data_IF_848738427620
#
_entry.id   IF_848738427620
#
_cell.length_a   1.000
_cell.length_b   1.000
_cell.length_c   1.000
_cell.angle_alpha   90.00
_cell.angle_beta   90.00
_cell.angle_gamma   90.00
#
_symmetry.space_group_name_H-M   'P 1'
#
loop_
_entity.id
_entity.type
_entity.pdbx_description
1 polymer ?
#
# COMPACT_ATOMS: atom_id res chain seq x y z
N UNK A 1 -36.98 22.83 -54.52
CA UNK A 1 -35.78 23.28 -53.70
C UNK A 1 -35.36 22.14 -52.22
N UNK A 2 -34.86 21.62 -52.34
CA UNK A 2 -34.87 21.10 -50.42
C UNK A 2 -33.70 21.64 -50.09
N UNK A 3 -34.08 22.61 -49.88
CA UNK A 3 -32.60 23.98 -49.39
C UNK A 3 -33.04 23.87 -47.84
N UNK A 4 -31.47 23.17 -47.52
CA UNK A 4 -31.19 23.19 -46.30
C UNK A 4 -31.67 22.91 -45.05
N UNK A 5 -31.82 21.73 -44.64
CA UNK A 5 -32.38 21.03 -43.83
C UNK A 5 -30.66 21.02 -42.44
N UNK A 6 -29.80 21.77 -42.70
CA UNK A 6 -29.11 22.49 -41.68
C UNK A 6 -28.97 24.01 -42.13
N UNK A 7 -29.81 24.09 -41.27
CA UNK A 7 -29.50 25.47 -41.04
C UNK A 7 -28.67 25.98 -40.28
N UNK A 8 -27.77 27.29 -40.55
CA UNK A 8 -26.36 27.32 -39.61
C UNK A 8 -26.50 27.36 -38.21
N UNK A 9 -27.71 27.71 -37.39
CA UNK A 9 -28.31 27.47 -36.06
C UNK A 9 -28.06 26.13 -35.55
N UNK A 10 -28.38 25.13 -36.86
CA UNK A 10 -28.54 23.69 -36.08
C UNK A 10 -27.05 23.08 -35.78
N UNK A 11 -26.18 23.96 -36.27
CA UNK A 11 -24.74 23.09 -36.45
C UNK A 11 -23.93 24.35 -35.24
N UNK A 12 -24.33 25.35 -34.74
CA UNK A 12 -23.93 25.76 -33.57
C UNK A 12 -24.80 25.61 -32.46
N UNK A 13 -25.89 25.03 -32.68
CA UNK A 13 -26.40 24.18 -31.36
C UNK A 13 -25.83 23.36 -30.99
N UNK A 14 -25.50 22.35 -32.02
CA UNK A 14 -24.47 21.12 -31.53
C UNK A 14 -22.89 21.71 -31.18
N UNK A 15 -23.03 22.27 -31.54
CA UNK A 15 -21.21 23.16 -31.28
C UNK A 15 -21.42 23.67 -29.82
N UNK A 16 -21.95 24.34 -29.66
CA UNK A 16 -22.62 25.10 -27.98
C UNK A 16 -22.79 23.55 -27.03
N UNK A 17 -23.52 22.86 -27.29
CA UNK A 17 -23.74 21.48 -26.62
C UNK A 17 -22.56 20.64 -26.32
N UNK A 18 -21.64 20.27 -27.39
CA UNK A 18 -20.38 20.04 -27.56
C UNK A 18 -20.02 20.86 -26.63
N UNK A 19 -19.56 21.86 -26.79
CA UNK A 19 -18.80 22.85 -25.56
C UNK A 19 -19.03 22.74 -24.08
N UNK A 20 -20.50 22.68 -24.12
CA UNK A 20 -21.39 22.69 -22.77
C UNK A 20 -21.10 21.18 -22.27
N UNK A 21 -21.12 19.67 -22.76
CA UNK A 21 -20.79 18.48 -22.57
C UNK A 21 -19.21 18.47 -21.72
N UNK A 22 -18.54 18.79 -22.86
CA UNK A 22 -17.18 19.04 -22.65
C UNK A 22 -16.85 19.89 -21.47
N UNK A 23 -17.27 20.83 -21.31
CA UNK A 23 -17.35 21.68 -19.89
C UNK A 23 -17.43 20.63 -18.39
N UNK A 24 -19.31 20.54 -18.71
CA UNK A 24 -19.53 19.40 -17.61
C UNK A 24 -18.69 18.33 -17.16
N UNK A 25 -18.20 17.55 -18.11
CA UNK A 25 -16.95 16.62 -17.99
C UNK A 25 -15.85 17.34 -17.52
N UNK A 26 -15.48 18.70 -17.41
CA UNK A 26 -13.95 18.68 -16.96
C UNK A 26 -14.74 19.44 -15.99
N UNK A 27 -16.21 19.98 -14.87
CA UNK A 27 -16.00 20.36 -14.37
C UNK A 27 -16.41 19.37 -13.14
N UNK A 28 -17.18 17.99 -13.35
CA UNK A 28 -17.39 16.99 -12.88
C UNK A 28 -16.07 16.21 -12.51
N UNK A 29 -15.01 16.21 -13.58
CA UNK A 29 -13.78 15.39 -13.41
C UNK A 29 -13.25 16.78 -11.80
N UNK A 30 -13.20 17.48 -12.03
CA UNK A 30 -12.51 18.70 -11.22
C UNK A 30 -13.25 18.50 -10.00
N UNK A 31 -14.55 18.58 -9.71
CA UNK A 31 -15.67 18.44 -8.25
C UNK A 31 -15.51 16.85 -8.02
N UNK A 32 -15.10 15.74 -8.92
CA UNK A 32 -14.74 14.35 -7.90
C UNK A 32 -13.13 14.32 -7.41
N UNK A 33 -12.47 15.79 -7.66
CA UNK A 33 -11.46 15.72 -7.20
C UNK A 33 -10.23 14.96 -7.96
N UNK A 34 -10.29 14.81 -9.79
CA UNK A 34 -9.65 13.77 -10.41
C UNK A 34 -8.07 14.80 -10.39
N UNK A 35 -7.74 16.68 -10.20
CA UNK A 35 -6.87 17.28 -10.18
C UNK A 35 -6.65 16.87 -8.46
N UNK A 36 -7.16 16.85 -7.58
CA UNK A 36 -6.80 16.52 -6.58
C UNK A 36 -6.50 14.87 -5.85
N UNK A 37 -7.08 14.10 -6.70
CA UNK A 37 -6.91 12.27 -6.85
C UNK A 37 -5.31 12.68 -7.45
N UNK A 38 -4.89 12.81 -8.59
CA UNK A 38 -3.64 13.50 -8.71
C UNK A 38 -3.06 12.98 -7.57
N UNK A 39 -3.11 14.13 -6.62
CA UNK A 39 -2.15 14.35 -5.36
C UNK A 39 -2.50 13.50 -3.98
N UNK A 40 -3.78 13.42 -4.38
CA UNK A 40 -4.57 12.11 -3.11
C UNK A 40 -4.34 10.41 -3.59
N UNK A 41 -3.70 10.38 -4.71
CA UNK A 41 -3.70 9.08 -5.57
C UNK A 41 -2.24 9.19 -5.76
N UNK A 42 -1.77 10.07 -5.59
CA UNK A 42 0.29 9.80 -5.98
C UNK A 42 0.50 10.03 -3.83
N UNK A 43 -0.17 10.30 -2.51
CA UNK A 43 0.09 9.90 -1.88
C UNK A 43 -0.73 8.61 -1.27
N UNK A 44 -1.75 8.40 -1.86
CA UNK A 44 -2.43 6.70 -1.61
C UNK A 44 -1.31 5.77 -2.34
N UNK A 45 -0.82 6.02 -2.76
CA UNK A 45 0.11 5.20 -4.35
C UNK A 45 1.12 4.92 -3.10
N UNK A 46 1.96 5.75 -2.57
CA UNK A 46 2.68 5.91 -2.17
C UNK A 46 3.13 5.33 -0.68
N UNK A 47 1.61 5.65 -0.65
CA UNK A 47 1.32 5.10 1.24
C UNK A 47 1.23 3.28 1.05
N UNK A 48 0.58 3.16 0.09
CA UNK A 48 0.50 1.47 -0.40
C UNK A 48 1.72 0.49 -0.37
N UNK A 49 2.67 1.88 -1.25
CA UNK A 49 3.35 1.23 -1.69
C UNK A 49 4.71 1.03 -0.45
N UNK A 50 4.55 1.58 0.51
CA UNK A 50 5.43 1.94 1.96
C UNK A 50 5.13 0.56 2.71
N UNK A 51 3.47 0.22 2.48
CA UNK A 51 3.30 -0.86 3.31
C UNK A 51 3.12 -2.03 2.43
N UNK A 52 3.68 -2.13 1.34
CA UNK A 52 3.94 -3.24 0.71
C UNK A 52 5.61 -3.04 0.87
N UNK A 53 6.00 -2.62 1.15
CA UNK A 53 7.34 -2.23 1.89
C UNK A 53 7.88 -3.66 2.88
N UNK A 54 6.71 -2.77 4.09
CA UNK A 54 6.90 -3.13 4.94
C UNK A 54 6.25 -4.38 5.57
N UNK A 55 5.48 -5.42 4.15
CA UNK A 55 5.13 -6.83 4.76
C UNK A 55 6.44 -7.37 3.89
N UNK A 56 7.23 -7.26 2.75
CA UNK A 56 8.05 -7.49 2.78
C UNK A 56 9.44 -7.84 3.11
N UNK A 57 9.62 -6.52 4.50
CA UNK A 57 10.94 -6.48 5.32
C UNK A 57 10.69 -7.24 6.07
N UNK A 58 9.39 -7.22 6.47
CA UNK A 58 8.52 -8.42 7.96
C UNK A 58 8.58 -9.69 7.21
N UNK A 59 8.36 -10.22 6.18
CA UNK A 59 8.74 -11.71 5.71
C UNK A 59 9.72 -12.08 5.78
N UNK A 60 10.80 -11.18 5.34
CA UNK A 60 12.29 -11.41 4.88
C UNK A 60 13.20 -11.37 6.44
N UNK A 61 12.32 -10.57 7.84
CA UNK A 61 13.15 -10.48 8.77
C UNK A 61 12.63 -11.89 9.14
N UNK A 62 11.36 -11.64 9.22
CA UNK A 62 10.95 -13.36 9.53
C UNK A 62 11.39 -14.31 9.32
N UNK A 63 11.36 -15.12 8.01
CA UNK A 63 12.22 -15.69 7.60
C UNK A 63 13.78 -15.61 7.60
N UNK A 64 14.53 -14.84 7.96
CA UNK A 64 15.92 -15.12 8.43
C UNK A 64 15.90 -14.99 9.74
N UNK A 65 14.90 -14.91 10.69
CA UNK A 65 14.43 -15.41 12.36
C UNK A 65 14.60 -16.64 12.50
N UNK A 66 13.77 -16.99 11.68
CA UNK A 66 13.08 -18.76 11.28
C UNK A 66 14.52 -19.55 11.10
N UNK A 67 15.11 -19.18 9.88
CA UNK A 67 16.39 -19.86 9.68
C UNK A 67 17.26 -19.72 10.42
N UNK A 68 17.45 -19.18 11.78
CA UNK A 68 18.58 -18.65 12.50
C UNK A 68 18.83 -19.29 13.34
N UNK A 69 19.80 -19.94 14.61
CA UNK A 69 19.29 -20.74 15.47
C UNK A 69 18.79 -20.02 16.41
N UNK A 70 18.40 -18.77 16.39
CA UNK A 70 17.23 -17.91 17.41
C UNK A 70 15.54 -18.54 16.72
N UNK A 71 15.74 -19.14 15.75
CA UNK A 71 14.32 -19.68 15.43
C UNK A 71 13.68 -20.49 16.01
N UNK A 72 14.14 -21.42 17.03
CA UNK A 72 13.02 -22.54 17.63
C UNK A 72 13.45 -21.34 18.51
N UNK A 73 14.34 -21.04 19.42
CA UNK A 73 13.87 -19.64 20.78
C UNK A 73 12.83 -18.96 20.54
N UNK A 74 12.21 -18.37 19.54
CA UNK A 74 11.70 -17.11 19.30
C UNK A 74 10.08 -17.96 18.86
N UNK A 75 10.23 -19.40 18.04
CA UNK A 75 8.72 -20.18 18.30
C UNK A 75 8.19 -20.50 19.87
N UNK A 76 8.79 -20.67 20.75
CA UNK A 76 8.69 -20.31 22.24
C UNK A 76 7.61 -19.61 22.74
N UNK A 77 8.12 -18.18 22.00
CA UNK A 77 7.18 -17.24 21.79
C UNK A 77 5.47 -17.30 20.91
N UNK A 78 4.49 -17.91 21.84
CA UNK A 78 3.40 -17.83 20.58
C UNK A 78 2.92 -16.13 19.42
N UNK A 79 3.50 -15.31 19.90
CA UNK A 79 3.37 -14.27 19.13
C UNK A 79 4.45 -14.42 17.94
N UNK A 80 5.55 -15.21 18.04
CA UNK A 80 6.32 -14.98 16.99
C UNK A 80 5.74 -16.66 16.07
N UNK A 81 5.29 -17.10 16.43
CA UNK A 81 4.68 -18.58 15.75
C UNK A 81 3.37 -18.02 14.99
N UNK A 82 2.58 -17.27 15.81
CA UNK A 82 1.60 -16.27 14.89
C UNK A 82 1.80 -15.95 13.77
N UNK A 83 3.19 -14.89 14.14
CA UNK A 83 3.30 -13.83 12.26
C UNK A 83 3.53 -15.31 11.68
N UNK A 84 4.73 -15.97 12.15
CA UNK A 84 5.54 -16.79 11.05
C UNK A 84 4.26 -17.65 10.14
N UNK A 85 2.57 -18.03 11.35
CA UNK A 85 1.85 -18.51 10.20
C UNK A 85 1.26 -17.65 9.13
N UNK A 86 0.78 -16.58 9.62
CA UNK A 86 0.37 -15.30 9.03
C UNK A 86 1.10 -15.06 8.29
N UNK A 87 2.29 -14.43 8.12
CA UNK A 87 2.76 -13.88 6.89
C UNK A 87 3.64 -15.11 6.16
N UNK A 88 3.95 -16.37 6.40
CA UNK A 88 4.96 -17.20 5.87
C UNK A 88 4.31 -18.17 4.94
N UNK A 89 2.98 -18.79 5.58
CA UNK A 89 2.29 -19.67 5.57
C UNK A 89 0.50 -19.43 5.19
N UNK A 90 0.53 -17.96 5.00
CA UNK A 90 -0.91 -18.15 4.81
C UNK A 90 -1.32 -17.23 3.11
N UNK A 91 -1.81 -18.11 2.54
CA UNK A 91 -2.52 -17.66 1.27
C UNK A 91 -2.81 -16.44 1.03
N UNK A 92 -3.68 -16.23 1.54
CA UNK A 92 -4.21 -14.48 1.96
C UNK A 92 -3.36 -13.64 1.72
N UNK A 93 -2.41 -13.84 2.10
CA UNK A 93 -1.26 -12.50 1.51
C UNK A 93 -0.34 -12.50 0.28
N UNK A 94 -1.06 -13.46 -0.66
CA UNK A 94 -0.56 -13.24 -1.86
C UNK A 94 -1.82 -12.93 -3.01
N UNK A 95 -3.07 -12.56 -2.65
CA UNK A 95 -4.03 -11.83 -3.41
C UNK A 95 -4.30 -10.68 -3.40
N UNK A 96 -3.52 -9.46 -4.47
CA UNK A 96 -3.33 -8.21 -4.49
C UNK A 96 -4.75 -7.55 -4.77
N UNK A 97 -5.48 -8.47 -5.08
CA UNK A 97 -6.93 -8.01 -5.65
C UNK A 97 -7.90 -8.11 -4.36
N UNK A 98 -7.82 -9.08 -3.36
CA UNK A 98 -8.17 -8.93 -1.91
C UNK A 98 -9.17 -7.54 -1.40
N UNK A 99 -10.33 -6.94 -1.36
CA UNK A 99 -10.87 -5.92 -0.59
C UNK A 99 -10.21 -5.57 0.65
N UNK A 100 -9.53 -6.50 1.77
CA UNK A 100 -8.84 -6.43 2.84
C UNK A 100 -7.40 -6.08 2.83
N UNK A 101 -6.83 -6.54 1.50
CA UNK A 101 -5.48 -5.80 1.63
C UNK A 101 -5.13 -4.92 2.14
N UNK A 102 -5.39 -3.79 2.24
CA UNK A 102 -5.05 -2.39 2.70
C UNK A 102 -5.00 -2.59 4.58
N UNK A 103 -6.08 -3.01 4.73
CA UNK A 103 -6.30 -3.58 6.61
C UNK A 103 -4.96 -5.04 6.68
N UNK A 104 -5.01 -5.09 5.83
CA UNK A 104 -3.89 -6.71 6.04
C UNK A 104 -2.63 -6.26 6.32
N UNK A 105 -2.15 -5.56 4.69
CA UNK A 105 -0.89 -4.54 4.96
C UNK A 105 -0.89 -3.76 5.96
N UNK A 106 -1.54 -2.93 6.49
CA UNK A 106 -1.53 -2.23 8.05
C UNK A 106 -1.32 -2.77 8.72
N UNK A 107 -1.85 -3.70 8.89
CA UNK A 107 -1.40 -5.19 10.12
C UNK A 107 -0.15 -5.62 10.02
N UNK A 108 0.11 -5.69 9.10
CA UNK A 108 1.87 -6.02 8.71
C UNK A 108 2.73 -5.29 8.84
N UNK A 109 2.40 -4.00 8.82
CA UNK A 109 3.16 -2.78 9.42
C UNK A 109 3.41 -2.50 10.88
N UNK A 110 2.45 -2.77 11.46
CA UNK A 110 2.09 -2.68 12.97
C UNK A 110 2.85 -4.01 13.80
N UNK A 111 2.52 -4.78 12.95
CA UNK A 111 3.21 -6.59 13.92
C UNK A 111 4.58 -6.01 13.17
N UNK A 112 4.89 -5.59 12.01
CA UNK A 112 6.92 -5.10 11.82
C UNK A 112 7.35 -4.46 12.95
N UNK A 113 6.54 -3.58 13.54
CA UNK A 113 7.17 -2.21 14.00
C UNK A 113 7.04 -2.97 15.77
N UNK A 114 6.44 -3.50 15.87
CA UNK A 114 6.13 -4.35 17.82
C UNK A 114 7.20 -4.95 17.32
N UNK A 115 7.40 -5.72 16.35
CA UNK A 115 8.58 -6.79 16.68
C UNK A 115 9.88 -6.30 16.56
N UNK A 116 10.10 -5.17 15.75
CA UNK A 116 11.70 -4.47 15.81
C UNK A 116 11.67 -4.14 16.98
N UNK A 117 10.44 -3.38 17.97
CA UNK A 117 10.94 -3.02 19.35
C UNK A 117 10.94 -3.97 19.98
N UNK A 118 9.94 -4.98 19.93
CA UNK A 118 10.79 -6.39 21.35
C UNK A 118 12.12 -6.79 21.05
N UNK A 119 12.50 -6.62 19.51
CA UNK A 119 13.57 -7.76 19.47
C UNK A 119 14.84 -6.26 19.79
N UNK A 120 14.93 -5.25 19.40
CA UNK A 120 15.77 -4.27 19.92
C UNK A 120 15.92 -3.81 21.27
N UNK A 121 14.41 -4.03 22.16
CA UNK A 121 14.64 -4.27 23.51
C UNK A 121 15.02 -4.94 24.48
N UNK A 122 15.32 -6.07 23.87
CA UNK A 122 16.04 -7.71 23.64
C UNK A 122 17.16 -7.54 24.25
N UNK A 123 17.97 -8.71 24.82
CA UNK A 123 19.01 -9.05 24.70
C UNK A 123 19.89 -9.28 23.36
N UNK A 124 19.36 -9.83 22.67
CA UNK A 124 19.49 -9.48 21.41
C UNK A 124 20.01 -8.43 20.43
N UNK A 125 19.41 -7.25 20.91
CA UNK A 125 19.18 -5.96 20.12
C UNK A 125 20.15 -5.82 19.56
N UNK A 126 21.49 -5.49 20.41
CA UNK A 126 22.68 -5.22 20.64
C UNK A 126 23.57 -6.28 19.17
N UNK A 127 23.01 -7.30 19.71
CA UNK A 127 23.63 -8.37 18.20
C UNK A 127 23.05 -8.03 16.71
N UNK A 128 21.75 -7.83 16.58
CA UNK A 128 21.22 -7.28 15.78
C UNK A 128 21.34 -6.26 14.94
N UNK A 129 21.95 -5.35 15.74
CA UNK A 129 22.18 -4.00 15.34
C UNK A 129 23.45 -3.92 14.60
N UNK A 130 24.62 -5.06 15.28
CA UNK A 130 25.53 -4.97 14.20
C UNK A 130 25.32 -5.51 12.86
N UNK A 131 24.44 -6.03 12.58
CA UNK A 131 23.98 -6.46 11.45
C UNK A 131 23.31 -5.20 10.66
N UNK A 132 23.54 -4.52 9.86
CA UNK A 132 23.34 -3.33 9.03
C UNK A 132 21.50 -3.07 8.79
N UNK A 133 21.42 -4.78 8.12
CA UNK A 133 19.64 -4.81 7.77
C UNK A 133 18.90 -4.92 8.70
N UNK A 134 19.39 -4.74 10.18
CA UNK A 134 18.25 -4.58 11.34
C UNK A 134 18.59 -2.91 11.51
N UNK A 135 19.29 -2.43 11.56
CA UNK A 135 19.40 -1.25 11.67
C UNK A 135 18.49 -0.29 10.77
N UNK A 136 18.95 -0.59 9.58
CA UNK A 136 18.20 -0.12 8.25
C UNK A 136 16.73 -0.17 8.60
N UNK A 137 16.10 -1.28 9.05
CA UNK A 137 14.76 -1.69 9.45
C UNK A 137 14.10 -0.81 10.74
N UNK A 138 15.00 -0.45 11.63
CA UNK A 138 14.56 0.24 12.58
C UNK A 138 14.71 1.41 12.67
N UNK A 139 15.71 2.07 11.28
CA UNK A 139 15.57 3.87 10.76
C UNK A 139 14.42 3.76 10.17
N UNK A 140 14.24 2.85 9.54
CA UNK A 140 12.49 3.17 8.50
C UNK A 140 11.64 2.99 9.17
N UNK A 141 11.43 2.27 10.29
CA UNK A 141 9.70 1.99 11.02
C UNK A 141 9.75 2.61 12.21
N UNK A 142 10.56 2.88 13.06
CA UNK A 142 10.64 3.11 14.55
C UNK A 142 11.08 4.75 14.44
#
# INVERSE_FOLDING_TARGET
>A
MPEDFYTPTDVDALRMENELLAFEVRFLRSRLGWTGRSAVSSTSLSRLSHLEEAETDLRLLIGRISKSPLGPAMRLSGNFRTLEARYLHSPESQDPSSPNRVAYLEGAEKDLVLLLRRLGRGPLGRALRTRGNFRTLEQRYL
#
